data_IF_897002835332
#
_entry.id   IF_897002835332
#
_cell.length_a   1.000
_cell.length_b   1.000
_cell.length_c   1.000
_cell.angle_alpha   90.00
_cell.angle_beta   90.00
_cell.angle_gamma   90.00
#
_symmetry.space_group_name_H-M   'P 1'
#
loop_
_entity.id
_entity.type
_entity.pdbx_description
1 polymer ?
#
# COMPACT_ATOMS: atom_id res chain seq x y z
N UNK A 1 26.84 -58.18 3.44
CA UNK A 1 26.74 -56.78 3.90
C UNK A 1 27.60 -55.96 3.34
N UNK A 2 26.94 -55.19 2.16
CA UNK A 2 27.90 -53.74 1.98
C UNK A 2 27.88 -53.81 0.21
N UNK A 3 26.63 -53.17 -0.31
CA UNK A 3 27.02 -52.15 -1.11
C UNK A 3 25.53 -51.03 -1.73
N UNK A 4 24.59 -51.46 -0.86
CA UNK A 4 23.36 -50.29 -1.10
C UNK A 4 23.23 -48.95 -1.10
N UNK A 5 24.47 -48.80 0.25
CA UNK A 5 24.35 -47.13 1.09
C UNK A 5 25.54 -46.14 -0.51
N UNK A 6 26.29 -46.98 -0.86
CA UNK A 6 26.75 -46.22 -1.94
C UNK A 6 26.43 -45.66 -2.84
N UNK A 7 25.00 -46.92 -3.29
CA UNK A 7 23.89 -46.34 -4.61
C UNK A 7 23.57 -45.14 -4.12
N UNK A 8 22.71 -45.24 -3.24
CA UNK A 8 22.20 -43.87 -2.58
C UNK A 8 22.45 -42.70 -2.46
N UNK A 9 23.79 -42.73 -1.59
CA UNK A 9 24.71 -41.57 -1.70
C UNK A 9 24.91 -40.94 -3.23
N UNK A 10 25.29 -41.87 -4.00
CA UNK A 10 24.97 -41.26 -5.78
C UNK A 10 23.70 -40.96 -6.13
N UNK A 11 22.74 -41.26 -5.82
CA UNK A 11 21.55 -41.17 -6.64
C UNK A 11 20.95 -39.10 -5.91
N UNK A 12 21.80 -39.79 -4.61
CA UNK A 12 20.88 -37.99 -3.52
C UNK A 12 21.58 -37.00 -4.36
N UNK A 13 23.16 -37.54 -4.70
CA UNK A 13 23.84 -36.32 -5.10
C UNK A 13 23.90 -35.98 -6.60
N UNK A 14 23.16 -36.58 -7.15
CA UNK A 14 22.70 -36.52 -8.78
C UNK A 14 21.09 -35.87 -8.78
N UNK A 15 20.50 -35.53 -7.86
CA UNK A 15 19.28 -34.63 -7.82
C UNK A 15 19.91 -33.42 -8.18
N UNK A 16 19.25 -33.05 -9.01
CA UNK A 16 20.11 -31.75 -9.73
C UNK A 16 19.30 -29.97 -8.91
N UNK A 17 19.83 -30.63 -7.76
CA UNK A 17 19.38 -29.34 -7.03
C UNK A 17 19.41 -27.70 -7.68
N UNK A 18 18.51 -27.37 -8.01
CA UNK A 18 18.14 -25.83 -8.79
C UNK A 18 18.95 -24.90 -7.36
N UNK A 19 19.90 -24.49 -7.68
CA UNK A 19 20.73 -23.91 -6.46
C UNK A 19 19.64 -22.43 -6.54
N UNK A 20 19.05 -21.81 -5.64
CA UNK A 20 18.48 -20.69 -5.48
C UNK A 20 19.50 -19.51 -5.06
N UNK A 21 19.46 -18.71 -6.04
CA UNK A 21 20.30 -17.73 -6.20
C UNK A 21 19.97 -16.97 -5.24
N UNK A 22 20.70 -16.88 -3.85
CA UNK A 22 20.27 -16.28 -2.63
C UNK A 22 20.96 -14.89 -2.98
N UNK A 23 21.66 -14.36 -3.65
CA UNK A 23 21.94 -13.18 -3.84
C UNK A 23 21.06 -12.33 -4.49
N UNK A 24 20.52 -12.77 -5.78
CA UNK A 24 19.17 -12.27 -6.42
C UNK A 24 17.96 -12.11 -5.35
N UNK A 25 17.95 -13.59 -4.41
CA UNK A 25 16.56 -12.81 -3.44
C UNK A 25 16.80 -11.92 -2.64
N UNK A 26 17.65 -11.94 -1.79
CA UNK A 26 18.53 -11.22 -0.82
C UNK A 26 18.04 -9.70 -1.88
N UNK A 27 18.82 -9.77 -3.16
CA UNK A 27 18.29 -8.14 -3.42
C UNK A 27 17.12 -7.53 -3.91
N UNK A 28 16.16 -8.66 -4.28
CA UNK A 28 14.86 -8.80 -4.60
C UNK A 28 13.81 -8.14 -3.17
N UNK A 29 14.77 -8.80 -2.28
CA UNK A 29 14.04 -8.60 -0.99
C UNK A 29 14.58 -7.05 0.11
N UNK A 30 15.61 -6.59 -0.56
CA UNK A 30 15.80 -5.58 -0.14
C UNK A 30 14.75 -4.08 -1.06
N UNK A 31 15.27 -4.35 -2.26
CA UNK A 31 14.21 -3.59 -3.14
C UNK A 31 12.91 -3.36 -2.64
N UNK A 32 12.26 -4.68 -2.24
CA UNK A 32 10.84 -4.50 -2.22
C UNK A 32 11.02 -3.77 -0.25
N UNK A 33 11.32 -4.01 0.54
CA UNK A 33 11.13 -3.47 1.48
C UNK A 33 11.88 -1.80 1.53
N UNK A 34 12.33 -1.47 0.76
CA UNK A 34 13.20 0.30 0.80
C UNK A 34 11.85 1.02 0.04
N UNK A 35 11.19 -0.41 -1.14
CA UNK A 35 10.05 0.35 -1.64
C UNK A 35 8.79 0.83 -0.35
N UNK A 36 8.86 -0.30 0.73
CA UNK A 36 7.18 -0.23 1.74
C UNK A 36 7.80 1.08 2.56
N UNK A 37 9.12 1.30 2.63
CA UNK A 37 9.84 2.16 3.69
C UNK A 37 9.17 3.89 2.98
N UNK A 38 9.88 3.72 1.48
CA UNK A 38 9.27 5.13 0.64
C UNK A 38 7.78 5.20 0.44
N UNK A 39 6.47 4.18 0.67
CA UNK A 39 5.57 4.19 0.61
C UNK A 39 4.99 4.68 1.90
N UNK A 40 5.30 4.30 3.32
CA UNK A 40 5.30 4.99 4.61
C UNK A 40 5.86 6.30 4.74
N UNK A 41 6.94 6.83 4.11
CA UNK A 41 7.38 7.85 3.72
C UNK A 41 5.76 9.03 3.25
N UNK A 42 6.15 8.66 2.05
CA UNK A 42 4.85 9.25 1.66
C UNK A 42 3.44 9.52 2.23
N UNK A 43 3.40 8.16 2.86
CA UNK A 43 1.79 8.55 3.51
C UNK A 43 2.05 9.24 4.82
N UNK A 44 3.14 9.64 5.48
CA UNK A 44 3.86 10.41 6.81
C UNK A 44 3.35 11.41 6.19
N UNK A 45 4.09 11.97 5.05
CA UNK A 45 4.65 13.57 4.62
C UNK A 45 3.05 14.02 3.89
N UNK A 46 2.33 12.92 3.80
CA UNK A 46 0.43 13.58 3.44
C UNK A 46 -0.24 13.86 4.71
N UNK A 47 0.07 12.82 5.89
CA UNK A 47 -0.77 13.28 6.74
C UNK A 47 -0.19 14.47 7.56
N UNK A 48 1.19 14.62 7.70
CA UNK A 48 1.95 15.79 7.93
C UNK A 48 1.72 16.92 7.63
N UNK A 49 1.48 16.84 5.94
CA UNK A 49 1.12 18.36 5.71
C UNK A 49 -0.05 18.90 5.90
N UNK A 50 -0.93 18.03 6.03
CA UNK A 50 -2.49 18.47 6.30
C UNK A 50 -2.60 19.47 7.59
N UNK A 51 -2.38 19.14 8.84
CA UNK A 51 -1.69 20.00 9.70
C UNK A 51 -1.17 21.38 10.04
N UNK A 52 0.13 21.30 9.12
CA UNK A 52 0.93 21.87 8.77
C UNK A 52 0.00 23.35 7.75
N UNK A 53 -0.90 23.17 6.90
CA UNK A 53 -1.18 23.89 6.20
C UNK A 53 -2.52 24.28 6.87
N UNK A 54 -3.17 23.50 7.98
CA UNK A 54 -4.48 24.05 8.85
C UNK A 54 -3.59 25.09 9.28
N UNK A 55 -2.30 25.13 10.12
CA UNK A 55 -1.91 26.01 10.62
C UNK A 55 -1.69 27.36 10.46
N UNK A 56 -0.97 27.03 8.84
CA UNK A 56 -0.15 28.51 8.29
C UNK A 56 -0.92 28.95 7.70
N UNK A 57 -2.47 28.69 7.51
CA UNK A 57 -3.65 29.31 6.82
C UNK A 57 -5.20 29.52 7.28
N UNK A 58 -4.75 29.89 8.37
CA UNK A 58 -6.22 30.13 9.35
C UNK A 58 -6.72 31.25 9.25
N UNK A 59 -6.20 32.77 8.38
CA UNK A 59 -6.52 33.26 8.10
C UNK A 59 -7.62 33.49 6.55
N UNK A 60 -7.57 32.50 5.41
CA UNK A 60 -8.02 32.37 4.49
C UNK A 60 -9.17 31.22 4.57
N UNK A 61 -9.57 30.50 6.05
CA UNK A 61 -10.41 29.11 5.81
C UNK A 61 -11.39 30.57 6.98
N UNK A 62 -13.00 29.28 6.34
CA UNK A 62 -13.93 29.65 7.08
C UNK A 62 -13.87 28.41 8.51
N UNK A 63 -14.63 28.50 9.46
CA UNK A 63 -14.91 28.10 10.51
C UNK A 63 -15.33 26.57 9.94
N UNK A 64 -16.02 26.04 8.63
CA UNK A 64 -16.60 25.34 8.53
C UNK A 64 -15.41 24.70 7.98
N UNK A 65 -14.78 25.17 7.04
CA UNK A 65 -13.58 25.16 6.34
C UNK A 65 -12.73 24.25 7.11
N UNK A 66 -12.26 24.79 8.05
CA UNK A 66 -11.27 24.86 9.57
C UNK A 66 -11.33 23.12 10.14
N UNK A 67 -12.97 23.08 10.50
CA UNK A 67 -13.57 21.80 11.54
C UNK A 67 -14.04 20.45 10.10
N UNK A 68 -13.84 20.84 8.79
CA UNK A 68 -13.82 19.91 8.12
C UNK A 68 -12.45 19.49 7.91
N UNK A 69 -11.84 20.04 7.42
CA UNK A 69 -10.27 19.66 7.27
C UNK A 69 -9.71 18.93 8.54
N UNK A 70 -10.33 19.07 9.58
CA UNK A 70 -9.91 18.58 10.89
C UNK A 70 -10.20 17.11 10.88
N UNK A 71 -12.07 16.54 10.76
CA UNK A 71 -12.06 15.60 10.59
C UNK A 71 -11.77 14.93 9.01
N UNK A 72 -11.26 15.28 8.41
CA UNK A 72 -10.54 14.52 7.12
C UNK A 72 -9.32 14.39 8.07
N UNK A 73 -8.57 15.49 8.81
CA UNK A 73 -7.04 14.99 9.32
C UNK A 73 -7.52 13.22 9.96
N UNK A 74 -8.47 13.58 11.12
CA UNK A 74 -8.44 12.67 11.64
C UNK A 74 -8.65 11.05 10.93
N UNK A 75 -9.65 10.80 9.76
CA UNK A 75 -9.80 10.01 9.51
C UNK A 75 -8.83 9.76 8.44
N UNK A 76 -7.59 10.50 8.01
CA UNK A 76 -6.44 10.16 7.13
C UNK A 76 -5.48 9.63 8.24
N UNK A 77 -5.55 10.19 9.53
CA UNK A 77 -4.09 9.75 10.21
C UNK A 77 -4.84 8.01 10.72
N UNK A 78 -6.17 7.93 10.81
CA UNK A 78 -6.63 6.14 11.24
C UNK A 78 -6.43 5.44 9.67
N UNK A 79 -6.43 6.18 8.79
CA UNK A 79 -6.37 5.14 7.60
C UNK A 79 -4.68 4.67 7.65
N UNK A 80 -4.15 5.81 7.91
CA UNK A 80 -2.27 6.04 8.07
C UNK A 80 -1.83 4.47 8.80
N UNK A 81 -2.65 4.59 9.84
CA UNK A 81 -1.76 3.60 11.10
C UNK A 81 -2.50 2.41 10.87
N UNK A 82 -4.17 1.89 9.84
CA UNK A 82 -4.22 1.05 9.55
C UNK A 82 -3.12 0.64 8.23
N UNK A 83 -2.93 1.38 7.23
CA UNK A 83 -2.05 0.76 6.33
C UNK A 83 -0.44 0.23 6.62
N UNK A 84 -0.04 1.29 8.24
CA UNK A 84 0.91 1.03 8.74
C UNK A 84 1.17 -0.98 9.18
N UNK A 85 -0.45 -0.96 9.70
CA UNK A 85 -0.51 -2.55 10.18
C UNK A 85 -0.87 -3.19 9.53
N UNK A 86 -0.89 -3.05 8.49
CA UNK A 86 -0.67 -4.00 6.84
C UNK A 86 0.38 -4.66 6.71
N UNK A 87 1.35 -3.40 6.63
CA UNK A 87 2.55 -3.08 5.84
C UNK A 87 3.56 -3.70 7.24
N UNK A 88 2.91 -4.03 8.47
CA UNK A 88 4.19 -4.54 9.73
C UNK A 88 4.80 -5.63 9.19
N UNK A 89 4.10 -6.73 8.52
CA UNK A 89 4.71 -8.74 8.10
C UNK A 89 5.86 -7.92 7.09
N UNK A 90 6.19 -6.71 6.16
CA UNK A 90 6.91 -6.39 5.24
C UNK A 90 8.37 -5.79 6.55
N UNK A 91 7.55 -5.23 7.30
CA UNK A 91 8.81 -4.12 8.02
C UNK A 91 9.44 -5.04 9.49
N UNK A 92 8.73 -5.60 9.65
CA UNK A 92 8.93 -6.71 11.31
C UNK A 92 9.90 -7.82 10.80
N UNK A 93 10.44 -8.08 9.42
CA UNK A 93 11.13 -9.05 8.86
C UNK A 93 12.92 -8.55 9.25
N UNK A 94 13.29 -9.32 10.37
CA UNK A 94 14.55 -9.54 10.80
C UNK A 94 15.05 -10.72 9.77
N UNK A 95 15.98 -10.42 9.19
CA UNK A 95 16.73 -11.63 9.18
C UNK A 95 17.42 -13.00 9.11
N UNK A 96 16.81 -12.74 10.61
CA UNK A 96 17.13 -14.26 11.46
C UNK A 96 15.75 -14.54 11.75
N UNK A 97 14.93 -15.14 10.94
CA UNK A 97 14.10 -16.15 10.68
C UNK A 97 14.74 -17.52 11.50
N UNK A 98 14.23 -18.10 12.36
CA UNK A 98 14.50 -18.85 13.02
C UNK A 98 14.36 -20.59 12.26
N UNK A 99 13.65 -20.31 11.09
CA UNK A 99 13.11 -21.73 10.40
C UNK A 99 13.12 -21.49 8.53
N UNK A 100 13.34 -21.76 7.79
CA UNK A 100 12.78 -22.08 6.36
C UNK A 100 11.47 -21.44 6.14
N UNK A 101 10.64 -22.41 7.13
CA UNK A 101 9.10 -22.52 6.97
C UNK A 101 8.80 -21.45 7.34
N UNK A 102 9.19 -20.19 8.67
CA UNK A 102 8.89 -18.86 9.19
C UNK A 102 9.13 -17.92 7.70
N UNK A 103 10.18 -18.20 7.06
CA UNK A 103 10.28 -17.47 6.09
C UNK A 103 9.35 -17.44 4.82
N UNK A 104 8.62 -18.91 4.16
CA UNK A 104 8.07 -18.73 3.21
C UNK A 104 6.61 -18.08 4.02
N UNK A 105 5.66 -18.60 5.25
CA UNK A 105 4.81 -18.22 5.49
C UNK A 105 5.09 -16.89 5.64
N UNK A 106 6.06 -15.79 6.24
CA UNK A 106 5.43 -14.33 6.02
C UNK A 106 6.11 -14.26 4.92
N UNK A 107 6.74 -14.76 3.84
CA UNK A 107 6.63 -14.10 2.54
C UNK A 107 5.28 -14.45 1.80
N UNK A 108 4.04 -15.32 2.37
CA UNK A 108 3.00 -15.62 1.88
C UNK A 108 1.89 -14.26 2.08
N UNK A 109 2.13 -14.34 3.34
CA UNK A 109 1.56 -13.01 4.20
C UNK A 109 1.80 -11.62 3.53
N UNK A 110 2.90 -11.54 3.10
CA UNK A 110 3.55 -10.31 2.88
C UNK A 110 2.64 -10.44 1.20
N UNK A 111 2.22 -11.03 0.50
CA UNK A 111 1.96 -11.13 -0.66
C UNK A 111 0.49 -10.67 -0.40
N UNK A 112 -0.62 -11.64 0.56
CA UNK A 112 -1.71 -11.09 0.57
C UNK A 112 -2.37 -9.67 1.47
N UNK A 113 -0.94 -9.63 2.24
CA UNK A 113 -1.55 -7.59 2.53
C UNK A 113 -1.30 -6.66 1.53
N UNK A 114 0.26 -7.09 0.67
CA UNK A 114 0.02 -6.16 -0.71
C UNK A 114 -1.20 -6.38 -1.53
N UNK A 115 -2.03 -7.01 -1.75
CA UNK A 115 -3.07 -7.94 -2.67
C UNK A 115 -4.44 -6.52 -1.78
N UNK A 116 -4.66 -6.78 -0.30
CA UNK A 116 -5.41 -6.51 0.29
C UNK A 116 -5.06 -4.97 0.51
N UNK A 117 -3.71 -4.19 0.50
CA UNK A 117 -3.57 -2.68 0.82
C UNK A 117 -4.01 -2.40 -1.09
N UNK A 118 -3.68 -3.07 -2.21
CA UNK A 118 -3.83 -1.81 -3.68
C UNK A 118 -5.66 -2.55 -3.77
N UNK A 119 -6.40 -3.27 -2.99
CA UNK A 119 -7.60 -3.29 -3.53
C UNK A 119 -8.42 -2.19 -2.48
N UNK A 120 -7.41 -2.06 -1.18
CA UNK A 120 -8.37 -1.24 -0.17
C UNK A 120 -8.22 0.78 -1.13
N UNK A 121 -6.71 0.70 -1.39
CA UNK A 121 -6.74 1.45 -2.24
C UNK A 121 -7.57 2.03 -3.57
N UNK A 122 -7.52 1.18 -4.22
CA UNK A 122 -8.43 0.80 -5.18
C UNK A 122 -10.14 1.58 -5.12
N UNK A 123 -10.78 1.26 -3.99
CA UNK A 123 -11.92 1.17 -3.37
C UNK A 123 -11.53 2.71 -3.19
N UNK A 124 -10.87 3.13 -2.39
CA UNK A 124 -10.66 4.52 -1.81
C UNK A 124 -10.46 5.64 -2.61
N UNK A 125 -9.98 5.35 -3.75
CA UNK A 125 -9.94 6.44 -5.36
C UNK A 125 -11.39 6.51 -5.54
N UNK A 126 -12.51 5.75 -5.33
CA UNK A 126 -14.19 5.96 -5.63
C UNK A 126 -14.43 6.57 -4.67
N UNK A 127 -14.28 6.56 -3.65
CA UNK A 127 -14.98 7.30 -1.89
C UNK A 127 -14.31 8.66 -2.16
N UNK A 128 -12.90 9.17 -2.78
CA UNK A 128 -12.57 9.90 -2.44
C UNK A 128 -13.10 11.58 -3.13
N UNK A 129 -13.85 11.13 -4.11
CA UNK A 129 -13.92 12.15 -4.80
C UNK A 129 -15.59 12.69 -3.98
N UNK A 130 -16.03 11.47 -3.42
CA UNK A 130 -17.85 11.58 -3.02
C UNK A 130 -17.23 12.56 -1.50
N UNK A 131 -16.35 12.53 -1.01
CA UNK A 131 -16.16 13.34 -0.34
C UNK A 131 -15.85 14.71 -0.34
N UNK A 132 -15.13 15.02 -1.46
CA UNK A 132 -14.97 16.47 -1.99
C UNK A 132 -16.01 17.04 -2.59
N UNK A 133 -17.20 16.13 -3.09
CA UNK A 133 -18.30 16.21 -3.42
C UNK A 133 -19.31 16.83 -2.34
N UNK A 134 -19.23 15.94 -1.36
CA UNK A 134 -20.45 16.55 -0.13
C UNK A 134 -19.66 17.96 0.60
N UNK A 135 -18.41 17.98 0.60
CA UNK A 135 -17.36 19.16 0.95
C UNK A 135 -18.55 20.69 0.45
N UNK A 136 -18.38 20.87 -0.56
CA UNK A 136 -18.75 21.41 -1.91
C UNK A 136 -20.27 22.14 -1.44
N UNK A 137 -20.99 20.83 -1.44
CA UNK A 137 -22.57 21.04 -1.34
C UNK A 137 -22.86 21.33 0.28
N UNK A 138 -22.02 21.21 1.13
CA UNK A 138 -21.86 21.57 2.57
C UNK A 138 -21.82 23.02 2.42
N UNK A 139 -20.30 23.87 1.83
CA UNK A 139 -19.72 24.89 1.76
C UNK A 139 -21.06 26.07 0.93
N UNK A 140 -21.98 25.45 -0.41
CA UNK A 140 -22.53 26.00 -0.95
C UNK A 140 -23.73 26.41 -0.28
N UNK A 141 -24.53 25.65 0.48
CA UNK A 141 -25.62 25.39 1.20
C UNK A 141 -25.44 26.58 2.90
N UNK A 142 -24.55 25.99 3.47
CA UNK A 142 -23.93 26.78 4.92
C UNK A 142 -23.16 27.72 4.64
N UNK A 143 -22.70 28.37 3.74
CA UNK A 143 -21.24 29.65 4.17
C UNK A 143 -22.13 30.43 2.76
N UNK A 144 -22.25 31.77 3.28
CA UNK A 144 -22.70 32.68 2.29
C UNK A 144 -21.25 33.40 1.54
N UNK A 145 -20.20 32.70 1.64
CA UNK A 145 -18.79 33.26 0.71
C UNK A 145 -19.44 33.06 -0.98
N UNK A 146 -18.34 33.86 -1.50
CA UNK A 146 -18.68 34.02 -2.69
C UNK A 146 -18.73 32.69 -3.56
N UNK A 147 -19.86 32.66 -4.31
CA UNK A 147 -20.20 31.16 -4.53
C UNK A 147 -19.42 31.20 -6.41
N UNK A 148 -19.11 32.41 -6.99
CA UNK A 148 -18.25 31.85 -8.09
C UNK A 148 -16.68 31.32 -7.36
N UNK A 149 -15.97 32.24 -6.11
CA UNK A 149 -14.77 31.40 -5.86
C UNK A 149 -14.95 30.45 -5.36
N UNK A 150 -16.10 29.66 -4.91
CA UNK A 150 -16.21 28.51 -4.69
C UNK A 150 -16.23 27.35 -5.72
N UNK A 151 -17.04 27.70 -6.78
CA UNK A 151 -17.66 26.70 -7.84
C UNK A 151 -16.08 26.89 -8.64
N UNK A 152 -15.06 27.96 -8.67
CA UNK A 152 -13.88 27.72 -9.51
C UNK A 152 -13.06 26.75 -8.85
N UNK A 153 -12.80 27.03 -7.21
CA UNK A 153 -12.57 25.63 -6.58
C UNK A 153 -12.65 24.55 -6.49
N UNK A 154 -13.75 24.45 -6.50
CA UNK A 154 -14.77 23.25 -7.01
C UNK A 154 -14.14 22.44 -8.52
N UNK A 155 -14.44 23.43 -9.52
CA UNK A 155 -14.00 22.35 -10.72
C UNK A 155 -12.96 22.39 -10.98
N UNK A 156 -11.60 23.36 -10.62
CA UNK A 156 -10.22 22.77 -10.50
C UNK A 156 -9.86 21.53 -9.52
N UNK A 157 -10.44 21.23 -8.31
CA UNK A 157 -10.33 20.39 -7.40
C UNK A 157 -11.13 18.82 -8.27
N UNK A 158 -11.90 19.02 -8.77
CA UNK A 158 -12.79 17.59 -9.42
C UNK A 158 -12.12 17.25 -11.07
N UNK A 159 -11.46 18.36 -11.32
CA UNK A 159 -10.59 18.39 -12.37
C UNK A 159 -9.59 17.09 -12.52
N UNK A 160 -8.37 17.88 -11.47
CA UNK A 160 -7.54 17.09 -10.96
C UNK A 160 -7.51 15.64 -10.41
N UNK A 161 -9.14 15.95 -9.19
CA UNK A 161 -9.42 14.07 -9.55
C UNK A 161 -9.56 13.46 -10.37
N UNK A 162 -10.72 14.11 -11.60
CA UNK A 162 -10.86 12.76 -12.31
C UNK A 162 -9.58 12.86 -13.23
N UNK A 163 -8.40 13.46 -13.21
CA UNK A 163 -7.43 13.16 -13.87
C UNK A 163 -6.40 12.05 -12.98
N UNK A 164 -6.11 12.63 -11.80
CA UNK A 164 -5.38 11.87 -11.22
C UNK A 164 -5.91 10.49 -10.31
N UNK A 165 -7.18 10.29 -10.15
CA UNK A 165 -7.74 9.33 -9.54
C UNK A 165 -7.93 8.13 -10.56
N UNK A 166 -8.15 7.77 -11.74
CA UNK A 166 -7.98 6.84 -12.65
C UNK A 166 -7.01 6.46 -12.92
N UNK A 167 -5.34 7.19 -13.09
CA UNK A 167 -4.21 6.95 -13.18
C UNK A 167 -3.75 6.02 -11.91
N UNK A 168 -4.20 6.80 -10.77
CA UNK A 168 -4.05 5.85 -9.60
C UNK A 168 -4.53 4.48 -9.41
N UNK A 169 -5.78 4.70 -9.42
CA UNK A 169 -6.58 3.13 -9.89
C UNK A 169 -6.33 2.33 -10.66
N UNK A 170 -5.74 2.74 -11.51
CA UNK A 170 -5.33 1.86 -13.15
C UNK A 170 -3.83 0.90 -12.35
N UNK A 171 -2.60 1.88 -11.81
CA UNK A 171 -1.57 1.33 -10.96
C UNK A 171 -2.34 0.81 -9.81
N UNK A 172 -3.31 0.75 -9.22
CA UNK A 172 -3.60 -0.04 -8.29
C UNK A 172 -3.78 -1.33 -8.77
N UNK A 173 -4.52 -1.36 -9.18
CA UNK A 173 -5.38 -2.57 -10.36
C UNK A 173 -4.21 -3.57 -10.61
N UNK A 174 -2.63 -3.12 -11.54
CA UNK A 174 -1.97 -3.23 -12.06
C UNK A 174 -1.16 -3.94 -11.15
N UNK A 175 -0.67 -3.38 -9.83
CA UNK A 175 -0.60 -3.90 -8.92
C UNK A 175 -1.43 -4.87 -8.15
N UNK A 176 -2.72 -5.08 -7.95
CA UNK A 176 -3.55 -6.18 -7.67
C UNK A 176 -3.13 -7.10 -8.26
N UNK A 177 -3.10 -7.11 -9.53
CA UNK A 177 -3.12 -8.05 -10.42
C UNK A 177 -1.52 -8.82 -10.43
N UNK A 178 -0.41 -8.40 -10.47
CA UNK A 178 0.47 -8.67 -10.37
C UNK A 178 1.31 -9.35 -8.89
N UNK A 179 0.38 -8.72 -8.03
CA UNK A 179 1.05 -9.53 -6.61
C UNK A 179 0.20 -10.77 -6.24
N UNK A 180 -1.44 -10.78 -7.04
CA UNK A 180 -2.14 -12.21 -7.10
C UNK A 180 -1.42 -13.39 -7.94
N UNK A 181 -0.69 -13.02 -9.18
CA UNK A 181 0.32 -13.81 -10.14
C UNK A 181 1.11 -13.95 -8.91
N UNK A 182 1.97 -13.66 -8.37
CA UNK A 182 2.93 -14.01 -7.35
C UNK A 182 2.72 -14.94 -6.20
N UNK A 183 1.46 -14.87 -5.36
CA UNK A 183 0.72 -15.38 -5.08
C UNK A 183 0.17 -16.97 -5.40
N UNK A 184 -0.22 -16.81 -6.71
CA UNK A 184 -0.77 -18.42 -7.45
C UNK A 184 0.81 -18.77 -7.57
N UNK A 185 1.51 -18.22 -8.18
CA UNK A 185 3.04 -18.90 -8.32
C UNK A 185 3.54 -19.63 -7.20
N UNK A 186 3.71 -18.90 -6.31
CA UNK A 186 4.45 -19.31 -5.21
C UNK A 186 3.23 -20.38 -4.43
N UNK A 187 1.79 -19.88 -4.57
CA UNK A 187 1.47 -21.42 -4.40
C UNK A 187 1.58 -22.81 -4.78
N UNK A 188 2.11 -22.72 -6.29
CA UNK A 188 1.51 -23.56 -7.49
C UNK A 188 3.08 -24.33 -6.85
N UNK A 189 4.02 -23.93 -6.55
CA UNK A 189 5.39 -24.06 -6.50
C UNK A 189 6.00 -24.93 -4.90
N UNK A 190 5.09 -24.30 -3.80
CA UNK A 190 5.13 -24.71 -2.59
C UNK A 190 4.30 -25.88 -2.17
N UNK A 191 2.83 -25.99 -3.21
CA UNK A 191 2.13 -26.83 -2.26
C UNK A 191 2.05 -28.27 -2.54
N UNK A 192 2.88 -28.51 -3.91
CA UNK A 192 3.57 -29.16 -4.54
C UNK A 192 4.80 -30.39 -3.73
N UNK A 193 5.54 -29.55 -3.04
CA UNK A 193 6.48 -30.11 -2.30
C UNK A 193 6.65 -30.72 -1.14
#
# INVERSE_FOLDING_TARGET
>A
MSNDNFDLDKIWQQQDVTQVDFHLLKRQWWLMRTKQYVYILMDALAAIAMPIAIYFFPRKMSTFETIWLWSVFLLVVVWFFYLLWLRRFSLGFKSESASTTDFIERVKLQYKQNIKIAHVNKVLCFYTPLVFVCFFLFAYFGDSSNQQVLLRKAKLMLLFNAICLPLIWFWMHKREQKFKGLLADFEAHWDRA
#
